data_IF_326503448996
#
_entry.id   IF_326503448996
#
_cell.length_a   1.000
_cell.length_b   1.000
_cell.length_c   1.000
_cell.angle_alpha   90.00
_cell.angle_beta   90.00
_cell.angle_gamma   90.00
#
_symmetry.space_group_name_H-M   'P 1'
#
loop_
_entity.id
_entity.type
_entity.pdbx_description
1 polymer ?
#
# COMPACT_ATOMS: atom_id res chain seq x y z
N UNK A 1 3.59 -18.10 3.07
CA UNK A 1 4.46 -17.45 3.19
C UNK A 1 4.61 -16.78 2.10
N UNK A 2 5.10 -15.14 1.95
CA UNK A 2 4.86 -14.00 0.88
C UNK A 2 6.35 -14.56 0.54
N UNK A 3 5.86 -14.74 -0.79
CA UNK A 3 7.54 -14.02 -1.80
C UNK A 3 7.31 -12.87 -2.22
N UNK A 4 8.51 -11.95 -1.92
CA UNK A 4 8.82 -10.73 -2.13
C UNK A 4 9.93 -10.33 -2.32
N UNK A 5 10.27 -10.00 -4.14
CA UNK A 5 11.29 -9.39 -4.72
C UNK A 5 11.47 -8.06 -4.03
N UNK A 6 12.81 -8.21 -4.09
CA UNK A 6 12.90 -6.35 -3.84
C UNK A 6 14.46 -6.18 -4.65
N UNK A 7 14.18 -5.17 -5.87
CA UNK A 7 15.37 -4.84 -7.05
C UNK A 7 15.53 -3.57 -6.97
N UNK A 8 17.08 -3.41 -6.82
CA UNK A 8 17.62 -2.02 -6.98
C UNK A 8 19.38 -2.35 -7.17
N UNK A 9 20.06 -1.86 -7.74
CA UNK A 9 20.78 -1.71 -8.64
C UNK A 9 22.19 -1.22 -7.42
N UNK A 10 22.12 -0.56 -6.28
CA UNK A 10 22.89 -0.27 -5.11
C UNK A 10 22.52 -1.70 -4.18
N UNK A 11 23.91 -2.29 -3.95
CA UNK A 11 23.82 -3.29 -3.10
C UNK A 11 23.67 -3.15 -1.55
N UNK A 12 23.87 -2.17 -1.31
CA UNK A 12 23.69 -1.23 0.59
C UNK A 12 22.26 -1.52 0.50
N UNK A 13 21.47 -0.69 -0.38
CA UNK A 13 19.94 -0.70 -0.85
C UNK A 13 19.21 -1.63 -0.34
N UNK A 14 19.39 -2.70 -1.26
CA UNK A 14 18.77 -4.19 -1.64
C UNK A 14 19.45 -4.77 -0.11
N UNK A 15 20.00 -4.94 0.74
CA UNK A 15 20.54 -5.37 2.07
C UNK A 15 19.68 -4.37 3.37
N UNK A 16 19.68 -3.54 3.18
CA UNK A 16 19.19 -2.44 4.48
C UNK A 16 17.50 -2.93 3.89
N UNK A 17 16.77 -2.51 3.03
CA UNK A 17 15.34 -3.01 2.77
C UNK A 17 15.32 -4.51 3.48
N UNK A 18 16.05 -5.62 2.84
CA UNK A 18 16.07 -7.06 2.96
C UNK A 18 16.01 -6.81 4.37
N UNK A 19 16.87 -6.26 5.34
CA UNK A 19 16.82 -6.52 6.99
C UNK A 19 16.01 -5.99 7.51
N UNK A 20 15.26 -5.49 7.17
CA UNK A 20 14.05 -4.52 7.36
C UNK A 20 12.68 -5.11 7.07
N UNK A 21 12.40 -6.13 5.70
CA UNK A 21 11.55 -6.90 5.88
C UNK A 21 11.56 -7.94 6.85
N UNK A 22 13.12 -8.51 6.56
CA UNK A 22 12.94 -9.88 7.71
C UNK A 22 13.16 -9.17 9.11
N UNK A 23 13.30 -8.19 9.71
CA UNK A 23 13.20 -7.67 11.29
C UNK A 23 11.99 -7.76 11.64
N UNK A 24 10.92 -7.12 10.76
CA UNK A 24 9.11 -7.30 11.17
C UNK A 24 8.36 -8.25 10.29
N UNK A 25 9.25 -9.11 9.49
CA UNK A 25 8.05 -10.13 8.99
C UNK A 25 8.84 -11.31 9.11
N UNK A 26 9.55 -11.50 10.68
CA UNK A 26 9.86 -12.94 10.76
C UNK A 26 9.20 -14.13 10.45
N UNK A 27 9.64 -15.12 9.73
CA UNK A 27 8.77 -16.45 9.47
C UNK A 27 8.18 -15.94 8.30
N UNK A 28 7.17 -14.90 8.05
CA UNK A 28 6.33 -14.78 7.02
C UNK A 28 6.61 -14.32 5.57
N UNK A 29 7.65 -14.37 5.42
CA UNK A 29 8.06 -13.60 4.05
C UNK A 29 9.42 -14.43 3.62
N UNK A 30 9.45 -14.64 2.09
CA UNK A 30 10.64 -14.95 1.50
C UNK A 30 11.20 -13.54 0.68
N UNK A 31 12.59 -12.97 0.89
CA UNK A 31 12.98 -12.07 0.06
C UNK A 31 13.94 -12.54 -1.18
N UNK A 32 14.02 -12.40 -2.35
CA UNK A 32 14.39 -12.96 -3.75
C UNK A 32 15.11 -11.39 -3.69
N UNK A 33 16.27 -11.27 -4.34
CA UNK A 33 16.87 -10.13 -5.02
C UNK A 33 17.54 -9.96 -6.25
N UNK A 34 17.10 -8.52 -6.67
CA UNK A 34 17.82 -8.45 -8.46
C UNK A 34 18.35 -7.00 -8.29
N UNK A 35 19.37 -6.94 -9.15
CA UNK A 35 20.52 -6.01 -9.48
C UNK A 35 20.28 -4.78 -10.70
N UNK A 36 19.10 -5.29 -11.12
CA UNK A 36 18.38 -4.57 -12.90
C UNK A 36 17.02 -5.44 -13.24
N UNK A 37 16.38 -4.59 -13.41
CA UNK A 37 15.24 -4.98 -14.31
C UNK A 37 14.78 -6.35 -14.89
N UNK A 38 16.19 -6.48 -15.42
CA UNK A 38 16.03 -8.19 -16.08
C UNK A 38 15.77 -9.27 -15.14
N UNK A 39 16.97 -8.71 -14.18
CA UNK A 39 16.92 -10.16 -13.13
C UNK A 39 15.90 -10.20 -12.58
N UNK A 40 15.20 -8.52 -12.26
CA UNK A 40 13.89 -8.42 -10.97
C UNK A 40 12.39 -9.29 -12.01
N UNK A 41 12.48 -9.12 -13.40
CA UNK A 41 11.78 -10.10 -13.73
C UNK A 41 11.67 -11.44 -14.13
N UNK A 42 12.88 -11.93 -14.08
CA UNK A 42 13.32 -12.99 -13.84
C UNK A 42 12.88 -13.96 -12.56
N UNK A 43 13.81 -13.39 -11.64
CA UNK A 43 13.28 -13.40 -10.37
C UNK A 43 12.37 -13.94 -10.01
N UNK A 44 11.05 -12.92 -10.16
CA UNK A 44 9.46 -12.91 -9.76
C UNK A 44 9.23 -13.54 -10.67
N UNK A 45 9.51 -14.26 -11.88
CA UNK A 45 8.31 -15.14 -12.25
C UNK A 45 9.67 -16.49 -11.90
N UNK A 46 10.53 -16.52 -11.98
CA UNK A 46 11.14 -18.06 -11.46
C UNK A 46 10.68 -18.30 -9.85
N UNK A 47 10.74 -17.71 -8.71
CA UNK A 47 10.28 -17.31 -7.62
C UNK A 47 8.86 -17.58 -7.45
N UNK A 48 7.96 -17.23 -8.52
CA UNK A 48 6.24 -16.98 -8.55
C UNK A 48 6.06 -15.91 -6.91
N UNK A 49 6.57 -14.59 -7.13
CA UNK A 49 6.51 -13.87 -6.46
C UNK A 49 5.26 -13.14 -6.45
N UNK A 50 4.54 -12.46 -5.28
CA UNK A 50 3.10 -11.85 -5.17
C UNK A 50 3.61 -10.27 -5.23
N UNK A 51 4.99 -9.73 -4.57
CA UNK A 51 4.85 -8.55 -4.06
C UNK A 51 6.45 -8.32 -4.87
N UNK A 52 6.34 -6.95 -5.39
CA UNK A 52 7.77 -6.12 -6.10
C UNK A 52 8.12 -4.97 -5.62
N UNK A 53 9.31 -4.90 -4.89
CA UNK A 53 9.84 -3.61 -4.87
C UNK A 53 10.65 -3.19 -4.97
N UNK A 54 10.45 -2.28 -6.25
CA UNK A 54 11.39 -1.59 -7.14
C UNK A 54 11.92 -0.59 -7.73
N UNK A 55 13.44 -0.59 -7.61
CA UNK A 55 14.34 0.94 -7.35
C UNK A 55 13.79 1.37 -9.08
N UNK A 56 13.38 2.12 -9.39
CA UNK A 56 13.42 3.07 -10.90
C UNK A 56 14.39 3.02 -11.67
N UNK A 57 15.79 3.97 -10.31
CA UNK A 57 16.86 4.33 -11.86
C UNK A 57 18.06 2.62 -11.84
N UNK A 58 17.56 1.74 -12.59
CA UNK A 58 18.41 0.61 -12.29
C UNK A 58 19.17 0.75 -14.15
N UNK A 59 20.88 0.06 -13.95
CA UNK A 59 21.15 -0.04 -15.25
C UNK A 59 20.46 -1.24 -16.27
N UNK A 60 19.98 -1.21 -17.56
CA UNK A 60 19.63 -1.30 -18.05
C UNK A 60 18.33 -1.37 -18.67
N UNK A 61 17.73 -2.12 -18.03
CA UNK A 61 16.20 -1.94 -17.85
C UNK A 61 15.59 -1.55 -16.38
N UNK A 62 14.92 -0.37 -16.54
CA UNK A 62 14.58 0.16 -15.55
C UNK A 62 13.38 -0.33 -14.43
N UNK A 63 12.98 0.13 -13.40
CA UNK A 63 12.01 -0.33 -12.71
C UNK A 63 10.80 -0.14 -12.91
N UNK A 64 10.69 0.71 -13.50
CA UNK A 64 8.98 0.75 -14.33
C UNK A 64 8.83 -0.21 -15.80
N UNK A 65 10.11 -0.35 -16.24
CA UNK A 65 10.20 -1.25 -17.78
C UNK A 65 10.04 -2.76 -17.02
N UNK A 66 10.57 -2.84 -15.77
CA UNK A 66 10.32 -4.23 -15.15
C UNK A 66 9.13 -4.52 -14.72
N UNK A 67 8.24 -3.61 -14.05
CA UNK A 67 7.49 -3.69 -13.61
C UNK A 67 5.68 -3.83 -14.82
N UNK A 68 6.39 -3.10 -15.57
CA UNK A 68 5.41 -3.29 -16.77
C UNK A 68 4.99 -4.53 -17.20
N UNK A 69 6.55 -5.16 -17.44
CA UNK A 69 6.26 -6.77 -18.00
C UNK A 69 6.24 -7.96 -16.92
N UNK A 70 6.53 -7.41 -15.60
CA UNK A 70 5.94 -8.35 -14.29
C UNK A 70 4.24 -7.88 -14.31
N UNK A 71 3.91 -6.66 -14.46
CA UNK A 71 2.41 -6.63 -14.21
C UNK A 71 1.55 -7.64 -15.36
N UNK A 72 2.59 -7.44 -16.89
CA UNK A 72 1.21 -8.07 -17.78
C UNK A 72 1.68 -9.61 -17.94
N UNK A 73 2.34 -9.96 -16.79
CA UNK A 73 2.22 -11.89 -16.87
C UNK A 73 1.12 -11.88 -15.49
N UNK A 74 1.55 -11.14 -14.75
CA UNK A 74 0.54 -11.23 -13.23
C UNK A 74 0.23 -9.77 -12.55
N UNK A 75 -1.05 -10.06 -13.40
CA UNK A 75 -2.27 -8.76 -13.41
C UNK A 75 -2.38 -8.37 -11.77
N UNK A 76 -2.27 -9.75 -11.02
CA UNK A 76 -2.76 -9.21 -9.85
C UNK A 76 -1.80 -9.04 -8.60
N UNK A 77 -0.47 -9.19 -8.92
CA UNK A 77 0.73 -8.40 -8.53
C UNK A 77 1.00 -7.39 -7.86
N UNK A 78 1.52 -7.13 -6.49
CA UNK A 78 1.34 -5.71 -5.82
C UNK A 78 3.17 -5.42 -6.14
N UNK A 79 2.69 -4.26 -6.57
CA UNK A 79 4.17 -3.20 -7.22
C UNK A 79 4.28 -2.35 -6.48
N UNK A 80 5.37 -2.08 -5.84
CA UNK A 80 6.12 -1.07 -5.06
C UNK A 80 6.93 -0.15 -5.59
N UNK A 81 7.00 1.46 -5.81
CA UNK A 81 7.92 1.89 -6.03
C UNK A 81 8.94 2.12 -4.75
N UNK A 82 10.72 1.99 -4.35
CA UNK A 82 11.25 2.59 -3.55
C UNK A 82 12.39 3.54 -4.01
N UNK A 83 12.45 4.59 -4.60
CA UNK A 83 13.22 5.36 -5.43
C UNK A 83 13.92 6.71 -4.77
N UNK A 84 14.91 7.22 -4.87
CA UNK A 84 15.66 8.54 -4.51
C UNK A 84 14.98 9.78 -5.57
N UNK A 85 14.06 9.53 -6.75
CA UNK A 85 13.84 10.39 -7.64
C UNK A 85 12.37 10.58 -7.59
N UNK A 86 11.95 12.10 -7.51
CA UNK A 86 10.96 12.67 -7.21
C UNK A 86 10.60 13.51 -8.69
N UNK A 87 10.76 12.54 -9.65
CA UNK A 87 10.15 13.04 -11.14
C UNK A 87 9.03 12.94 -11.55
N UNK A 88 8.09 13.74 -12.01
CA UNK A 88 6.59 13.38 -12.87
C UNK A 88 6.57 12.05 -13.45
N UNK A 89 7.54 12.32 -14.49
CA UNK A 89 7.47 11.19 -15.42
C UNK A 89 7.23 9.82 -15.17
N UNK A 90 7.81 9.70 -13.96
CA UNK A 90 8.03 7.97 -13.37
C UNK A 90 7.15 8.07 -12.64
N UNK A 91 5.91 8.63 -11.84
CA UNK A 91 5.26 8.83 -11.68
C UNK A 91 3.92 8.66 -12.86
N UNK A 92 3.71 9.36 -13.55
CA UNK A 92 2.98 8.76 -14.64
C UNK A 92 2.92 7.43 -14.96
N UNK A 93 4.15 6.94 -15.39
CA UNK A 93 4.65 5.12 -15.72
C UNK A 93 4.17 4.12 -14.78
N UNK A 94 4.23 4.49 -13.11
CA UNK A 94 4.31 4.46 -11.91
C UNK A 94 2.41 3.95 -12.07
N UNK A 95 1.45 5.15 -12.65
CA UNK A 95 0.12 4.71 -12.30
C UNK A 95 -0.36 3.63 -13.56
N UNK A 96 0.54 3.84 -14.69
CA UNK A 96 0.55 2.90 -15.97
C UNK A 96 0.12 1.39 -15.66
N UNK A 97 0.88 0.98 -14.55
CA UNK A 97 1.27 -0.55 -14.22
C UNK A 97 0.46 -0.97 -12.69
N UNK A 98 0.00 0.37 -12.37
CA UNK A 98 -1.06 0.12 -11.23
C UNK A 98 -0.19 -0.16 -10.35
N UNK A 99 0.72 0.81 -9.86
CA UNK A 99 1.78 0.61 -8.95
C UNK A 99 1.14 0.66 -7.15
N UNK A 100 0.76 -0.14 -6.08
CA UNK A 100 0.28 0.12 -5.17
C UNK A 100 1.26 0.98 -4.23
N UNK A 101 1.85 1.42 -4.63
CA UNK A 101 2.35 3.06 -3.81
C UNK A 101 3.67 3.13 -4.58
N UNK A 102 4.38 4.78 -4.23
CA UNK A 102 5.34 5.03 -4.68
C UNK A 102 6.46 5.75 -3.68
N UNK A 103 7.51 4.90 -2.96
CA UNK A 103 7.69 5.24 -1.66
C UNK A 103 9.01 6.12 -1.93
N UNK A 104 9.42 7.54 -1.39
CA UNK A 104 10.56 8.51 -1.65
C UNK A 104 12.13 7.86 -0.74
N UNK A 105 12.89 7.27 -1.07
CA UNK A 105 14.03 7.40 -0.66
C UNK A 105 14.87 8.69 -0.45
N UNK A 106 14.97 8.84 1.02
CA UNK A 106 15.01 7.56 2.37
C UNK A 106 13.71 8.16 2.86
N UNK A 107 12.64 6.68 3.01
CA UNK A 107 11.43 6.49 3.06
C UNK A 107 11.70 6.05 5.02
N UNK A 108 10.03 6.35 5.15
CA UNK A 108 10.29 5.97 6.69
C UNK A 108 9.64 4.35 6.50
N UNK A 109 10.32 3.70 7.77
CA UNK A 109 10.16 2.10 8.34
C UNK A 109 9.29 1.84 8.20
N UNK A 110 8.19 3.01 8.52
CA UNK A 110 7.11 2.89 8.99
C UNK A 110 6.46 2.89 7.48
N UNK A 111 6.37 3.61 6.57
CA UNK A 111 5.49 4.13 5.13
C UNK A 111 5.55 2.60 4.77
N UNK A 112 7.23 2.16 4.47
CA UNK A 112 7.33 0.86 3.73
C UNK A 112 6.74 -0.46 4.42
N UNK A 113 6.53 -0.93 5.63
CA UNK A 113 5.95 -1.37 6.31
C UNK A 113 4.51 -1.58 6.50
N UNK A 114 4.14 -0.99 6.45
CA UNK A 114 2.46 0.06 6.60
C UNK A 114 2.12 -0.57 4.67
N UNK A 115 2.98 -0.69 3.49
CA UNK A 115 2.86 -0.77 2.34
C UNK A 115 2.76 -2.35 2.24
N UNK A 116 3.62 -2.94 2.76
CA UNK A 116 4.62 -4.15 2.52
C UNK A 116 3.21 -5.25 3.30
N UNK A 117 2.32 -5.18 4.60
CA UNK A 117 1.31 -5.30 4.90
C UNK A 117 0.20 -5.26 4.62
N UNK A 118 -0.02 -4.18 3.49
CA UNK A 118 -1.40 -3.63 2.57
C UNK A 118 -0.85 -4.72 1.98
N UNK A 119 0.20 -5.46 1.02
CA UNK A 119 0.83 -5.91 -0.24
C UNK A 119 0.21 -7.04 0.11
N UNK A 120 0.74 -7.71 1.15
CA UNK A 120 0.40 -8.99 2.01
C UNK A 120 -1.35 -9.23 2.54
N UNK A 121 -1.51 -8.15 2.19
CA UNK A 121 -3.48 -8.35 2.75
C UNK A 121 -4.11 -8.51 1.31
N UNK A 122 -3.50 -7.85 0.34
CA UNK A 122 -3.74 -8.32 -1.68
C UNK A 122 -3.86 -9.55 -1.81
N UNK A 123 -2.60 -10.31 -1.52
CA UNK A 123 -2.42 -11.49 -1.91
C UNK A 123 -3.37 -12.41 -1.66
N UNK A 124 -3.23 -12.24 -0.35
CA UNK A 124 -4.34 -13.45 0.53
C UNK A 124 -5.83 -13.35 0.13
N UNK A 125 -5.95 -11.75 -0.50
CA UNK A 125 -7.69 -12.01 -1.19
C UNK A 125 -7.86 -12.81 -2.44
N UNK A 126 -6.36 -12.30 -3.47
CA UNK A 126 -6.45 -13.06 -4.33
C UNK A 126 -6.46 -14.86 -4.21
N UNK A 127 -5.86 -15.40 -3.63
CA UNK A 127 -5.82 -16.91 -2.85
C UNK A 127 -7.38 -16.71 -2.24
N UNK A 128 -7.71 -16.29 -1.83
CA UNK A 128 -9.10 -16.91 -1.55
C UNK A 128 -10.44 -16.46 -2.56
N UNK A 129 -9.84 -15.79 -3.11
CA UNK A 129 -11.21 -14.98 -4.55
C UNK A 129 -10.86 -16.44 -5.57
N UNK A 130 -9.88 -16.70 -5.80
CA UNK A 130 -9.36 -18.29 -6.57
C UNK A 130 -9.81 -19.08 -6.23
N UNK A 131 -9.96 -19.22 -5.07
CA UNK A 131 -10.45 -20.54 -4.56
C UNK A 131 -12.10 -20.57 -4.73
N UNK A 132 -12.94 -19.41 -4.30
CA UNK A 132 -14.35 -18.98 -4.31
C UNK A 132 -14.59 -19.03 -5.74
N UNK A 133 -14.06 -18.38 -6.82
CA UNK A 133 -14.79 -18.64 -8.26
C UNK A 133 -14.25 -19.99 -9.57
N UNK A 134 -13.64 -20.99 -8.01
CA UNK A 134 -13.67 -22.28 -8.89
C UNK A 134 -15.39 -22.67 -8.98
N UNK A 135 -16.09 -21.62 -8.38
CA UNK A 135 -17.50 -22.09 -8.60
C UNK A 135 -18.45 -21.13 -9.40
N UNK A 136 -18.08 -19.99 -9.63
CA UNK A 136 -19.31 -19.77 -10.49
C UNK A 136 -18.70 -18.53 -11.28
N UNK A 137 -19.38 -18.26 -12.65
CA UNK A 137 -18.84 -17.55 -13.79
C UNK A 137 -18.99 -16.26 -13.73
N UNK A 138 -18.02 -15.07 -13.98
CA UNK A 138 -18.62 -13.94 -15.17
C UNK A 138 -18.84 -12.47 -14.61
N UNK A 139 -18.93 -11.39 -14.90
CA UNK A 139 -18.92 -10.36 -15.98
C UNK A 139 -17.93 -9.11 -15.34
N UNK A 140 -17.22 -8.23 -16.25
CA UNK A 140 -17.91 -7.17 -17.02
C UNK A 140 -16.71 -6.19 -16.48
N UNK A 141 -16.24 -5.78 -16.82
CA UNK A 141 -14.86 -4.81 -17.17
C UNK A 141 -15.61 -3.63 -17.64
N UNK A 142 -15.50 -1.70 -17.26
CA UNK A 142 -15.71 -0.67 -18.06
C UNK A 142 -14.71 0.14 -18.06
N UNK A 143 -14.70 0.69 -19.17
CA UNK A 143 -13.33 1.64 -19.49
C UNK A 143 -14.23 3.17 -19.03
N UNK A 144 -13.57 3.65 -18.95
CA UNK A 144 -13.17 5.26 -18.27
C UNK A 144 -12.41 6.18 -18.53
N UNK A 145 -12.31 6.79 -19.64
CA UNK A 145 -11.85 7.89 -20.61
C UNK A 145 -11.37 9.06 -19.82
N UNK A 146 -10.37 9.45 -19.32
CA UNK A 146 -9.74 10.54 -18.56
C UNK A 146 -9.58 12.20 -19.54
N UNK A 147 -9.61 13.67 -18.62
CA UNK A 147 -9.65 14.45 -19.12
C UNK A 147 -8.65 15.50 -18.43
N UNK A 148 -7.76 16.11 -18.82
CA UNK A 148 -6.17 16.65 -18.79
C UNK A 148 -6.56 18.29 -18.37
N UNK A 149 -5.95 18.44 -17.22
CA UNK A 149 -6.69 19.33 -16.22
C UNK A 149 -4.97 19.96 -16.01
N UNK A 150 -4.55 21.26 -16.96
CA UNK A 150 -3.47 22.47 -16.64
C UNK A 150 -3.41 23.06 -15.67
N UNK A 151 -1.63 22.71 -15.19
CA UNK A 151 -1.25 24.00 -13.90
C UNK A 151 -1.35 25.02 -13.89
N UNK A 152 -1.65 26.12 -12.75
CA UNK A 152 -1.44 27.39 -13.07
C UNK A 152 -1.03 27.73 -10.96
N UNK A 153 -0.09 28.38 -11.24
CA UNK A 153 1.04 28.22 -9.53
C UNK A 153 0.38 28.97 -8.85
N UNK A 154 -0.43 29.38 -8.83
CA UNK A 154 -1.08 30.20 -7.50
C UNK A 154 -2.39 29.88 -7.00
N UNK A 155 -3.07 28.78 -7.12
CA UNK A 155 -4.07 27.78 -6.70
C UNK A 155 -3.75 26.56 -5.58
N UNK A 156 -2.42 26.95 -5.19
CA UNK A 156 -2.07 25.34 -4.67
C UNK A 156 -2.30 25.69 -3.18
N UNK A 157 -2.07 26.75 -2.72
CA UNK A 157 -2.38 26.88 -1.00
C UNK A 157 -3.88 26.77 -0.36
N UNK A 158 -4.88 27.44 -1.41
CA UNK A 158 -6.50 27.62 -1.66
C UNK A 158 -6.96 26.16 -1.67
N UNK A 159 -6.06 25.50 -2.94
CA UNK A 159 -6.44 23.87 -3.23
C UNK A 159 -6.10 22.76 -2.48
N UNK A 160 -5.30 23.07 -1.75
CA UNK A 160 -4.47 22.26 -0.60
C UNK A 160 -5.05 22.22 0.36
N UNK A 161 -5.62 23.31 1.12
CA UNK A 161 -6.35 23.51 2.27
C UNK A 161 -7.97 22.81 1.92
N UNK A 162 -8.40 22.62 1.05
CA UNK A 162 -9.90 22.41 0.61
C UNK A 162 -9.54 20.39 0.62
N UNK A 163 -8.42 20.14 -0.47
CA UNK A 163 -8.46 18.95 -0.84
C UNK A 163 -8.33 18.04 0.75
N UNK A 164 -7.36 18.73 1.45
CA UNK A 164 -7.00 17.95 2.81
C UNK A 164 -8.41 17.85 3.46
N UNK A 165 -9.25 18.48 3.59
CA UNK A 165 -10.80 19.20 4.15
C UNK A 165 -11.67 17.51 3.45
N UNK A 166 -11.55 17.60 2.09
CA UNK A 166 -12.79 17.09 1.90
C UNK A 166 -11.72 15.23 1.67
N UNK A 167 -10.54 15.27 1.23
CA UNK A 167 -10.14 14.00 1.52
C UNK A 167 -10.46 13.13 3.09
N UNK A 168 -10.17 14.12 4.25
CA UNK A 168 -10.40 13.58 5.51
C UNK A 168 -11.83 13.61 5.95
N UNK A 169 -12.57 14.10 5.13
CA UNK A 169 -14.41 13.61 5.07
C UNK A 169 -14.29 12.35 4.74
N UNK A 170 -13.87 12.26 3.27
CA UNK A 170 -13.73 11.17 2.84
C UNK A 170 -13.77 9.80 3.48
N UNK A 171 -12.43 9.86 3.92
CA UNK A 171 -12.00 8.69 4.62
C UNK A 171 -12.59 8.28 5.92
N UNK A 172 -13.35 9.82 6.49
CA UNK A 172 -14.32 9.77 7.88
C UNK A 172 -15.36 8.56 7.26
N UNK A 173 -15.85 8.93 6.55
CA UNK A 173 -17.11 8.18 5.91
C UNK A 173 -17.31 6.95 5.38
N UNK A 174 -15.87 6.40 4.69
CA UNK A 174 -15.85 5.19 4.12
C UNK A 174 -14.71 4.34 4.76
N UNK A 175 -13.78 4.95 6.03
CA UNK A 175 -12.60 4.20 6.50
C UNK A 175 -13.30 2.40 7.06
N UNK A 176 -14.51 1.96 6.82
CA UNK A 176 -15.11 0.91 6.77
C UNK A 176 -14.96 0.09 6.00
N UNK A 177 -14.95 0.58 4.55
CA UNK A 177 -14.84 0.21 3.16
C UNK A 177 -13.59 -0.25 3.21
N UNK A 178 -13.07 -0.98 1.84
CA UNK A 178 -11.68 -1.28 1.37
C UNK A 178 -11.32 -0.16 0.41
N UNK A 179 -11.06 0.96 0.76
CA UNK A 179 -10.26 1.76 0.06
C UNK A 179 -9.03 1.78 0.37
N UNK A 180 -9.19 2.30 -1.43
CA UNK A 180 -7.74 2.25 -1.64
C UNK A 180 -7.20 3.56 -2.15
N UNK A 181 -5.83 4.77 -2.10
CA UNK A 181 -5.57 5.63 -2.47
C UNK A 181 -6.28 5.84 -4.14
N UNK A 182 -6.23 4.88 -5.22
CA UNK A 182 -6.70 5.09 -6.70
C UNK A 182 -8.26 5.47 -6.61
N UNK A 183 -9.09 5.06 -5.30
CA UNK A 183 -10.19 5.30 -5.46
C UNK A 183 -10.35 6.77 -5.11
N UNK A 184 -9.76 7.43 -4.08
CA UNK A 184 -9.90 8.82 -3.68
C UNK A 184 -9.26 9.46 -4.69
N UNK A 185 -7.81 9.52 -5.16
CA UNK A 185 -7.28 10.05 -6.45
C UNK A 185 -8.75 10.26 -7.41
N UNK A 186 -8.90 9.33 -7.68
CA UNK A 186 -10.35 9.13 -9.00
C UNK A 186 -11.39 10.01 -8.67
N UNK A 187 -11.61 10.32 -7.64
CA UNK A 187 -13.14 11.52 -7.33
C UNK A 187 -12.35 12.57 -7.59
N UNK A 188 -11.23 12.91 -6.96
CA UNK A 188 -10.80 14.34 -7.33
C UNK A 188 -10.42 14.66 -8.73
N UNK A 189 -10.43 13.61 -9.53
CA UNK A 189 -9.87 13.25 -11.17
C UNK A 189 -8.14 13.95 -11.17
N UNK A 190 -7.42 13.09 -9.94
CA UNK A 190 -5.89 13.38 -9.92
C UNK A 190 -5.33 11.63 -10.35
N UNK A 191 -4.15 12.19 -10.84
CA UNK A 191 -3.27 10.62 -10.79
C UNK A 191 -3.10 10.04 -9.83
N UNK A 192 -2.97 8.85 -9.55
CA UNK A 192 -3.14 7.77 -8.55
C UNK A 192 -1.52 8.59 -8.05
N UNK A 193 -0.39 8.79 -8.61
CA UNK A 193 1.19 9.53 -8.09
C UNK A 193 1.09 10.42 -7.84
N UNK A 194 0.32 11.67 -8.55
CA UNK A 194 0.14 13.19 -8.20
C UNK A 194 -0.28 13.00 -6.68
N UNK A 195 -1.65 12.02 -6.63
CA UNK A 195 -2.36 12.13 -5.63
C UNK A 195 -1.21 11.83 -3.87
N UNK A 196 -0.87 10.91 -4.54
CA UNK A 196 -0.01 9.92 -3.33
C UNK A 196 1.52 11.32 -2.90
N UNK A 197 1.87 11.83 -3.93
CA UNK A 197 2.87 12.97 -3.86
C UNK A 197 1.78 14.04 -2.79
N UNK A 198 0.41 14.16 -3.24
CA UNK A 198 0.14 15.42 -3.01
C UNK A 198 -0.67 15.35 -1.17
N UNK A 199 -1.01 13.65 -1.32
CA UNK A 199 -1.29 13.74 0.35
C UNK A 199 -0.43 13.29 0.70
N UNK A 200 1.44 12.90 0.90
CA UNK A 200 2.29 12.79 1.25
C UNK A 200 2.59 14.31 1.89
N UNK A 201 2.51 15.13 1.21
CA UNK A 201 2.51 16.79 1.42
C UNK A 201 2.26 17.33 2.51
N UNK A 202 1.07 17.14 2.21
CA UNK A 202 -0.50 17.90 3.17
C UNK A 202 -0.92 16.58 4.60
N UNK A 203 -0.43 15.31 4.58
CA UNK A 203 -0.68 14.66 6.02
C UNK A 203 0.45 14.01 6.33
N UNK A 204 1.70 14.78 5.84
CA UNK A 204 2.78 14.21 6.64
C UNK A 204 3.61 12.92 6.33
N UNK A 205 2.62 11.79 5.89
CA UNK A 205 2.76 10.58 5.88
C UNK A 205 1.69 9.94 4.66
N UNK A 206 2.27 8.69 4.26
CA UNK A 206 1.13 8.29 2.93
C UNK A 206 -0.20 7.42 3.05
N UNK A 207 -1.09 7.49 2.40
CA UNK A 207 -2.11 7.17 2.15
C UNK A 207 -2.57 5.85 3.40
N UNK A 208 -1.86 4.47 2.84
CA UNK A 208 -2.11 3.45 3.85
C UNK A 208 -1.80 3.87 5.33
N UNK A 209 -0.46 4.09 5.83
CA UNK A 209 -0.27 4.80 6.68
C UNK A 209 -1.20 5.53 7.55
N UNK A 210 -1.47 6.75 6.73
CA UNK A 210 -2.94 7.57 7.32
C UNK A 210 -4.12 6.81 7.93
N UNK A 211 -4.67 5.96 6.92
CA UNK A 211 -5.98 4.96 6.93
C UNK A 211 -5.85 4.26 7.62
N UNK A 212 -4.76 3.58 8.03
CA UNK A 212 -4.46 2.40 9.43
C UNK A 212 -4.24 3.36 10.55
N UNK A 213 -3.87 4.28 10.83
CA UNK A 213 -3.43 5.32 12.22
C UNK A 213 -5.14 5.69 12.52
N UNK A 214 -6.07 6.07 11.39
CA UNK A 214 -7.36 6.69 11.59
C UNK A 214 -8.40 5.36 12.08
N UNK A 215 -8.21 4.20 11.61
CA UNK A 215 -8.99 2.77 11.78
C UNK A 215 -8.48 2.35 13.28
N UNK A 216 -7.09 2.82 13.76
CA UNK A 216 -6.57 1.96 14.61
C UNK A 216 -6.91 3.15 16.12
N UNK A 217 -7.40 4.80 15.86
CA UNK A 217 -8.19 5.22 16.72
C UNK A 217 -9.48 4.95 17.03
N UNK A 218 -9.84 4.79 16.07
CA UNK A 218 -11.83 4.29 15.91
C UNK A 218 -11.86 2.97 16.84
N UNK A 219 -10.90 1.56 16.43
CA UNK A 219 -10.65 0.98 17.18
C UNK A 219 -10.33 0.65 19.05
N UNK A 220 -9.47 1.99 19.33
CA UNK A 220 -9.25 2.49 20.51
C UNK A 220 -10.83 3.17 21.36
N UNK A 221 -11.60 3.79 20.57
CA UNK A 221 -12.51 4.30 20.89
C UNK A 221 -13.52 2.91 21.67
N UNK A 222 -13.99 2.29 20.44
CA UNK A 222 -14.50 0.41 20.49
C UNK A 222 -14.27 0.17 21.70
N UNK A 223 -12.69 -0.26 21.88
CA UNK A 223 -12.01 -0.61 22.82
C UNK A 223 -12.46 -0.21 24.47
N UNK A 224 -13.09 0.84 24.24
CA UNK A 224 -13.12 1.05 25.72
C UNK A 224 -14.95 0.75 26.19
N UNK A 225 -15.59 0.26 25.39
CA UNK A 225 -16.89 -0.46 25.93
C UNK A 225 -16.44 -1.94 25.96
N UNK A 226 -16.77 -2.23 27.12
CA UNK A 226 -16.81 -4.02 27.16
C UNK A 226 -17.85 -4.60 26.69
N UNK A 227 -18.92 -3.97 26.15
CA UNK A 227 -19.74 -4.75 25.77
C UNK A 227 -19.51 -5.68 24.18
N UNK A 228 -18.72 -4.60 23.60
CA UNK A 228 -18.63 -5.01 21.91
C UNK A 228 -17.09 -5.83 22.39
N UNK A 229 -17.17 -7.47 21.27
CA UNK A 229 -16.28 -8.05 21.24
C UNK A 229 -15.14 -7.69 20.52
N UNK A 230 -13.68 -7.97 20.52
CA UNK A 230 -12.99 -8.00 19.85
C UNK A 230 -13.31 -7.97 18.10
N UNK A 231 -14.06 -9.18 18.14
CA UNK A 231 -13.93 -9.24 16.61
C UNK A 231 -14.76 -8.58 15.93
N UNK A 232 -15.49 -7.49 16.66
CA UNK A 232 -16.77 -7.21 16.10
C UNK A 232 -16.02 -5.43 16.10
N UNK A 233 -15.05 -4.96 16.91
CA UNK A 233 -14.22 -3.61 16.47
C UNK A 233 -13.34 -4.57 15.44
N UNK A 234 -12.93 -5.17 14.96
CA UNK A 234 -11.99 -5.34 14.22
C UNK A 234 -12.66 -4.64 12.72
N UNK A 235 -13.86 -5.49 12.84
CA UNK A 235 -14.67 -4.99 11.87
C UNK A 235 -15.50 -3.63 11.17
N UNK A 236 -16.12 -3.19 12.69
CA UNK A 236 -16.42 -2.11 13.04
C UNK A 236 -15.21 -0.60 12.47
N UNK A 237 -13.79 -0.89 12.57
CA UNK A 237 -13.08 -0.44 12.61
C UNK A 237 -12.18 -0.62 11.26
N UNK A 238 -13.20 -1.06 10.65
CA UNK A 238 -12.47 -0.98 8.91
C UNK A 238 -11.62 -2.50 8.48
N UNK A 239 -11.65 -3.48 9.17
CA UNK A 239 -10.63 -4.56 9.17
C UNK A 239 -10.92 -5.80 9.11
N UNK A 240 -11.36 -6.24 7.70
CA UNK A 240 -11.93 -7.62 7.56
C UNK A 240 -11.10 -9.11 7.91
N UNK A 241 -9.97 -9.00 8.26
CA UNK A 241 -9.42 -9.95 9.21
C UNK A 241 -9.06 -9.38 10.43
N UNK A 242 -9.30 -10.32 10.89
CA UNK A 242 -9.36 -10.11 12.86
C UNK A 242 -7.89 -10.40 13.38
N UNK A 243 -6.90 -11.06 12.08
CA UNK A 243 -5.15 -11.35 12.58
C UNK A 243 -4.98 -10.27 12.14
N UNK A 244 -4.85 -9.49 10.87
CA UNK A 244 -4.41 -8.65 10.05
C UNK A 244 -4.41 -7.24 11.47
N UNK A 245 -6.11 -7.23 12.09
CA UNK A 245 -6.39 -5.88 12.71
C UNK A 245 -5.04 -6.03 14.41
N UNK A 246 -4.90 -7.41 14.77
CA UNK A 246 -4.17 -7.85 16.00
C UNK A 246 -2.64 -7.09 15.41
N UNK A 247 -1.98 -7.62 14.48
CA UNK A 247 -0.87 -6.97 14.18
C UNK A 247 -0.54 -5.59 13.78
N UNK A 248 -1.35 -4.85 12.90
CA UNK A 248 -1.29 -3.58 13.09
C UNK A 248 -1.59 -2.82 14.08
N UNK A 249 -2.69 -2.94 15.07
CA UNK A 249 -2.91 -2.94 16.38
C UNK A 249 -2.00 -2.59 17.51
N UNK A 250 -1.10 -4.20 17.42
CA UNK A 250 -0.14 -3.85 18.05
C UNK A 250 1.16 -3.57 17.68
N UNK A 251 1.62 -3.55 16.58
CA UNK A 251 2.39 -2.68 16.15
C UNK A 251 2.72 -1.48 16.06
N UNK A 252 1.76 -0.34 16.28
CA UNK A 252 1.06 0.80 15.99
C UNK A 252 0.81 1.44 17.62
N UNK A 253 0.07 0.50 18.66
CA UNK A 253 -0.13 0.68 19.95
C UNK A 253 0.76 -0.13 20.71
N UNK A 254 1.71 -0.68 21.04
CA UNK A 254 2.63 -1.50 21.42
C UNK A 254 1.72 -3.28 22.28
N UNK A 255 0.85 -2.68 22.33
CA UNK A 255 -0.68 -3.68 22.69
C UNK A 255 -1.41 -4.71 21.78
N UNK A 256 -1.40 -6.14 21.98
CA UNK A 256 -2.62 -6.40 21.58
C UNK A 256 -3.93 -5.45 21.85
N UNK A 257 -4.88 -5.23 21.49
CA UNK A 257 -6.10 -5.19 21.41
C UNK A 257 -7.02 -5.63 23.12
N UNK A 258 -7.05 -7.12 23.17
CA UNK A 258 -7.08 -7.31 24.24
C UNK A 258 -6.10 -6.86 25.57
N UNK A 259 -4.76 -7.02 25.31
CA UNK A 259 -4.27 -6.19 26.53
C UNK A 259 -4.53 -4.82 26.64
N UNK A 260 -4.81 -3.87 25.75
CA UNK A 260 -5.19 -2.61 25.68
C UNK A 260 -6.73 -2.38 26.53
N UNK A 261 -7.86 -2.96 25.73
CA UNK A 261 -8.94 -3.41 26.61
C UNK A 261 -8.69 -3.52 28.03
N UNK A 262 -8.03 -4.15 28.71
CA UNK A 262 -7.88 -4.59 29.63
C UNK A 262 -6.74 -3.16 30.64
N UNK A 263 -5.81 -2.62 29.90
CA UNK A 263 -5.39 -1.67 30.63
C UNK A 263 -6.07 -0.37 30.84
N UNK A 264 -7.43 -0.29 29.84
CA UNK A 264 -8.64 1.27 29.82
C UNK A 264 -9.42 0.71 30.79
N UNK A 265 -10.03 -0.43 31.29
CA UNK A 265 -10.93 -0.55 31.89
C UNK A 265 -10.59 -1.03 33.37
N UNK A 266 -9.49 -1.32 33.89
CA UNK A 266 -9.04 -1.58 34.84
C UNK A 266 -8.12 -0.52 35.44
#
# INVERSE_FOLDING_TARGET
MYRILVADDEPIERQVINKKILGFFPDQVLVFMAENGIEAVSAFEDNDCQIAILDIEMPGMNGLDAAAQIRKKHPDCSIIFLTAFDEFNYAKRAIEVRALDYLLKPGSDEDLINVIEEAMRLADREEEAFEEESSEDQALAEDISFAEAEDTADGEEIASNIIVGEVTRYIENNYKEDIALQDVAGLFGYSDVYFCKLFKQNFGKNFITYLNEFRIDRAKELLADPQINIKDVSVEAGYRDANYFTRVFKRMVGKTPSEYRNGVLG
#
